data_IF_556641968430
#
_entry.id   IF_556641968430
#
_cell.length_a   1.000
_cell.length_b   1.000
_cell.length_c   1.000
_cell.angle_alpha   90.00
_cell.angle_beta   90.00
_cell.angle_gamma   90.00
#
_symmetry.space_group_name_H-M   'P 1'
#
loop_
_entity.id
_entity.type
_entity.pdbx_description
1 polymer ?
#
# COMPACT_ATOMS: atom_id res chain seq x y z
N UNK A 1 10.62 8.77 45.17
CA UNK A 1 11.48 7.80 45.55
C UNK A 1 11.52 7.10 44.10
N UNK A 2 11.88 6.40 43.05
CA UNK A 2 12.01 5.40 42.00
C UNK A 2 13.37 5.85 41.78
N UNK A 3 14.58 4.96 42.08
CA UNK A 3 15.97 4.87 41.57
C UNK A 3 15.77 4.28 40.38
N UNK A 4 16.33 5.35 39.26
CA UNK A 4 16.18 5.24 37.91
C UNK A 4 17.46 4.79 37.29
N UNK A 5 17.68 3.44 37.08
CA UNK A 5 19.04 2.55 36.61
C UNK A 5 19.62 3.72 35.33
N UNK A 6 20.88 3.77 35.74
CA UNK A 6 21.87 4.54 35.04
C UNK A 6 22.02 3.45 34.05
N UNK A 7 21.99 3.38 32.82
CA UNK A 7 21.87 2.84 31.39
C UNK A 7 20.85 3.01 30.03
N UNK A 8 19.60 2.77 30.35
CA UNK A 8 18.27 2.87 29.68
C UNK A 8 18.85 4.56 28.94
N UNK A 9 19.24 4.33 27.64
CA UNK A 9 18.52 5.60 26.95
C UNK A 9 17.59 5.68 26.11
N UNK A 10 16.76 6.45 26.43
CA UNK A 10 15.62 5.64 25.72
C UNK A 10 15.58 6.42 24.16
N UNK A 11 15.77 5.35 22.81
CA UNK A 11 16.48 5.86 21.79
C UNK A 11 15.18 5.89 20.96
N UNK A 12 15.09 7.21 20.23
CA UNK A 12 13.79 7.42 19.48
C UNK A 12 13.50 5.89 18.38
N UNK A 13 12.04 5.27 18.45
CA UNK A 13 11.92 4.21 17.26
C UNK A 13 12.01 5.39 16.14
N UNK A 14 13.31 4.72 15.16
CA UNK A 14 13.22 5.02 14.05
C UNK A 14 14.90 5.72 13.47
N UNK A 15 15.62 6.24 14.82
CA UNK A 15 17.02 6.58 14.57
C UNK A 15 17.99 5.62 13.55
N UNK A 16 17.79 4.49 14.21
CA UNK A 16 18.78 3.61 13.25
C UNK A 16 18.37 3.62 11.88
N UNK A 17 17.27 3.59 11.38
CA UNK A 17 16.35 3.74 10.07
C UNK A 17 17.06 5.04 9.42
N UNK A 18 17.00 6.16 10.31
CA UNK A 18 17.25 7.13 9.64
C UNK A 18 18.53 7.57 9.23
N UNK A 19 19.67 6.93 9.90
CA UNK A 19 20.66 6.90 9.95
C UNK A 19 21.50 5.95 8.55
N UNK A 20 20.84 4.61 8.62
CA UNK A 20 20.89 3.80 7.23
C UNK A 20 20.49 4.13 6.06
N UNK A 21 19.19 4.73 6.09
CA UNK A 21 18.92 5.40 4.71
C UNK A 21 19.60 6.33 4.30
N UNK A 22 20.08 7.56 5.35
CA UNK A 22 20.95 8.32 5.21
C UNK A 22 22.37 8.44 4.29
N UNK A 23 23.03 6.37 4.84
CA UNK A 23 23.58 5.84 4.25
C UNK A 23 24.21 5.46 2.51
N UNK A 24 22.52 4.95 2.71
CA UNK A 24 22.06 4.27 1.21
C UNK A 24 22.18 5.60 0.27
N UNK A 25 21.27 7.06 0.56
CA UNK A 25 20.80 7.63 -0.22
C UNK A 25 22.40 8.74 -0.40
N UNK A 26 23.44 8.84 0.14
CA UNK A 26 24.73 9.15 -0.17
C UNK A 26 25.17 8.03 -0.63
N UNK A 27 25.44 6.78 -0.59
CA UNK A 27 26.48 6.01 -1.39
C UNK A 27 25.50 5.60 -2.82
N UNK A 28 24.07 5.92 -2.84
CA UNK A 28 23.77 6.14 -4.26
C UNK A 28 23.89 7.21 -5.23
N UNK A 29 24.48 8.26 -4.49
CA UNK A 29 25.03 9.59 -4.97
C UNK A 29 26.70 10.05 -5.45
N UNK A 30 27.12 8.66 -4.79
CA UNK A 30 28.49 8.42 -5.16
C UNK A 30 28.81 8.78 -6.33
N UNK A 31 28.78 9.18 -7.51
CA UNK A 31 28.99 9.54 -8.78
C UNK A 31 28.65 10.93 -8.88
N UNK A 32 27.41 11.19 -9.08
CA UNK A 32 27.09 12.61 -9.06
C UNK A 32 25.91 13.27 -7.98
N UNK A 33 26.31 13.87 -7.14
CA UNK A 33 25.78 14.36 -5.94
C UNK A 33 24.24 14.87 -6.06
N UNK A 34 23.87 15.31 -7.24
CA UNK A 34 22.49 15.81 -8.14
C UNK A 34 21.66 14.18 -8.34
N UNK A 35 22.25 13.21 -8.29
CA UNK A 35 21.41 12.00 -8.91
C UNK A 35 20.02 11.94 -8.21
N UNK A 36 19.18 11.77 -8.75
CA UNK A 36 17.65 11.67 -8.86
C UNK A 36 17.41 10.52 -7.55
N UNK A 37 17.09 10.22 -6.50
CA UNK A 37 16.91 9.07 -5.31
C UNK A 37 15.05 8.83 -5.18
N UNK A 38 14.82 7.87 -5.27
CA UNK A 38 13.79 7.30 -5.27
C UNK A 38 13.37 6.87 -4.36
N UNK A 39 12.85 7.36 -3.03
CA UNK A 39 12.67 6.03 -1.90
C UNK A 39 11.33 5.22 -1.77
N UNK A 40 10.84 3.92 -1.60
CA UNK A 40 10.06 3.20 -1.75
C UNK A 40 9.76 3.40 0.04
N UNK A 41 8.54 4.02 0.34
CA UNK A 41 8.02 3.73 1.35
C UNK A 41 6.81 2.94 1.79
N UNK A 42 6.20 2.66 3.01
CA UNK A 42 4.85 1.64 3.19
C UNK A 42 3.85 2.49 3.27
N UNK A 43 4.05 4.00 3.63
CA UNK A 43 2.63 4.74 3.89
C UNK A 43 3.09 6.08 3.91
N UNK A 44 1.93 7.18 3.66
CA UNK A 44 2.56 8.43 3.48
C UNK A 44 3.06 9.04 4.81
N UNK A 45 2.37 8.74 6.01
CA UNK A 45 3.50 8.78 7.09
C UNK A 45 4.34 8.56 7.36
N UNK A 46 4.85 7.46 7.25
CA UNK A 46 6.25 6.99 6.57
C UNK A 46 7.15 8.14 5.87
N UNK A 47 6.61 8.64 4.35
CA UNK A 47 7.52 9.17 3.81
C UNK A 47 7.34 10.61 4.20
N UNK A 48 6.57 11.26 4.99
CA UNK A 48 6.37 12.63 6.13
C UNK A 48 7.46 12.51 7.01
N UNK A 49 7.92 11.45 8.10
CA UNK A 49 8.61 10.94 9.09
C UNK A 49 10.22 11.12 8.66
N UNK A 50 10.34 10.19 7.72
CA UNK A 50 11.32 10.13 7.07
C UNK A 50 11.84 11.66 6.34
N UNK A 51 11.15 12.14 5.42
CA UNK A 51 11.68 13.15 5.03
C UNK A 51 11.96 14.30 5.60
N UNK A 52 11.24 14.46 6.95
CA UNK A 52 11.66 15.32 7.99
C UNK A 52 12.63 15.00 8.80
N UNK A 53 13.09 13.91 9.23
CA UNK A 53 14.49 13.44 10.13
C UNK A 53 15.04 12.93 9.51
N UNK A 54 15.17 13.08 7.84
CA UNK A 54 16.80 13.33 7.10
C UNK A 54 16.71 14.77 6.42
N UNK A 55 15.92 15.65 6.86
CA UNK A 55 15.98 16.93 6.58
C UNK A 55 16.74 17.68 7.59
N UNK A 56 16.47 17.43 8.71
CA UNK A 56 16.66 18.00 9.91
C UNK A 56 18.09 18.43 9.66
N UNK A 57 19.21 17.21 9.41
CA UNK A 57 20.56 17.64 9.52
C UNK A 57 21.16 17.96 8.45
N UNK A 58 20.60 17.54 7.18
CA UNK A 58 21.25 17.72 5.77
C UNK A 58 20.26 17.84 4.57
N UNK A 59 20.24 18.91 4.21
CA UNK A 59 19.35 19.23 3.22
C UNK A 59 19.09 18.35 2.31
N UNK A 60 18.00 17.92 1.54
CA UNK A 60 17.62 16.74 0.92
C UNK A 60 17.30 17.58 -0.78
N UNK A 61 18.13 17.34 -1.66
CA UNK A 61 17.91 18.11 -2.96
C UNK A 61 17.42 16.73 -3.49
N UNK A 62 16.61 16.53 -5.23
CA UNK A 62 16.42 15.42 -5.97
C UNK A 62 16.24 14.20 -5.23
N UNK A 63 15.85 14.06 -3.78
CA UNK A 63 14.97 12.42 -3.21
C UNK A 63 13.88 13.31 -3.23
N UNK A 64 12.95 11.89 -3.39
CA UNK A 64 11.51 11.44 -4.15
C UNK A 64 11.38 10.02 -2.85
N UNK A 65 10.19 10.77 -1.81
CA UNK A 65 10.02 9.97 -1.32
C UNK A 65 8.52 9.36 -1.49
N UNK A 66 7.95 7.97 -2.17
CA UNK A 66 6.95 7.74 -2.81
C UNK A 66 6.59 6.13 -2.23
N UNK A 67 4.96 6.20 -2.02
CA UNK A 67 4.58 4.52 -1.73
C UNK A 67 4.70 4.15 -3.58
N UNK A 68 4.64 2.69 -2.75
CA UNK A 68 5.05 1.52 -3.73
C UNK A 68 3.85 2.03 -5.35
N UNK A 69 2.94 1.82 -4.73
CA UNK A 69 1.42 2.31 -5.67
C UNK A 69 1.73 3.76 -6.79
N UNK A 70 2.09 5.34 -5.96
CA UNK A 70 2.73 5.93 -6.10
C UNK A 70 4.04 5.95 -7.47
N UNK A 71 4.00 5.22 -6.66
CA UNK A 71 5.93 5.09 -7.99
C UNK A 71 5.42 3.99 -9.04
N UNK A 72 4.72 2.74 -8.81
CA UNK A 72 4.22 2.46 -9.82
C UNK A 72 3.42 3.31 -11.44
N UNK A 73 2.54 4.25 -10.17
CA UNK A 73 1.76 5.41 -11.32
C UNK A 73 2.98 6.14 -12.17
N UNK A 74 3.89 6.37 -11.74
CA UNK A 74 4.77 7.40 -12.00
C UNK A 74 5.89 6.41 -13.30
N UNK A 75 5.99 5.00 -13.13
CA UNK A 75 6.61 4.29 -14.13
C UNK A 75 5.65 4.14 -15.41
N UNK A 76 4.58 3.70 -15.19
CA UNK A 76 3.36 3.04 -16.28
C UNK A 76 3.04 4.09 -17.07
N UNK A 77 3.23 5.53 -16.42
CA UNK A 77 1.90 6.60 -16.67
C UNK A 77 0.58 6.49 -16.38
N UNK A 78 -0.22 6.96 -16.31
CA UNK A 78 -1.76 6.82 -15.67
C UNK A 78 -2.38 6.77 -16.77
N UNK A 79 -2.17 5.81 -17.70
CA UNK A 79 -2.93 5.77 -19.37
C UNK A 79 -4.28 4.83 -19.14
N UNK A 80 -5.16 4.36 -17.47
CA UNK A 80 -6.07 4.66 -17.14
C UNK A 80 -7.49 5.83 -17.29
N UNK A 81 -8.02 5.90 -18.31
CA UNK A 81 -8.57 7.33 -18.19
C UNK A 81 -10.15 7.22 -16.88
N UNK A 82 -10.41 5.55 -16.56
CA UNK A 82 -11.67 5.56 -15.25
C UNK A 82 -10.93 5.96 -14.07
N UNK A 83 -12.22 6.86 -13.33
CA UNK A 83 -11.98 6.97 -11.79
C UNK A 83 -11.44 6.09 -11.23
N UNK A 84 -10.52 6.23 -10.18
CA UNK A 84 -10.12 5.44 -9.41
C UNK A 84 -10.90 5.31 -8.78
N UNK A 85 -11.25 3.86 -8.36
CA UNK A 85 -12.20 3.07 -7.61
C UNK A 85 -11.84 2.88 -6.14
N UNK A 86 -12.64 3.97 -5.40
CA UNK A 86 -13.22 3.81 -4.11
C UNK A 86 -13.47 3.11 -3.20
N UNK A 87 -12.91 2.35 -2.33
CA UNK A 87 -13.38 1.84 -1.05
C UNK A 87 -14.92 1.41 -0.97
N UNK A 88 -15.20 2.64 -0.75
CA UNK A 88 -17.17 2.86 -0.58
C UNK A 88 -17.29 2.32 -2.19
N UNK A 89 -16.78 2.74 -3.10
CA UNK A 89 -17.47 2.53 -4.48
C UNK A 89 -17.30 1.18 -4.57
N UNK A 90 -16.65 0.60 -4.18
CA UNK A 90 -16.23 -1.01 -4.41
C UNK A 90 -16.97 -1.63 -3.64
N UNK A 91 -17.27 -1.16 -2.36
CA UNK A 91 -18.15 -1.73 -1.39
C UNK A 91 -19.67 -1.77 -1.70
N UNK A 92 -20.19 -0.56 -2.48
CA UNK A 92 -21.63 -0.37 -3.01
C UNK A 92 -21.74 -1.36 -4.43
N UNK A 93 -21.34 -1.52 -5.33
CA UNK A 93 -20.77 -2.15 -6.29
C UNK A 93 -21.04 -4.21 -5.80
N UNK A 94 -20.25 -4.10 -4.64
CA UNK A 94 -20.20 -5.64 -4.23
C UNK A 94 -21.79 -5.88 -3.50
N UNK A 95 -22.41 -5.11 -3.26
CA UNK A 95 -23.35 -4.97 -2.44
C UNK A 95 -24.60 -5.47 -3.00
N UNK A 96 -24.27 -4.62 -4.43
CA UNK A 96 -25.40 -4.52 -5.12
C UNK A 96 -25.66 -6.03 -6.04
N UNK A 97 -23.91 -6.49 -6.75
CA UNK A 97 -24.16 -7.16 -7.11
C UNK A 97 -24.28 -8.57 -6.07
N UNK A 98 -23.88 -8.55 -5.33
CA UNK A 98 -24.84 -9.82 -3.65
C UNK A 98 -25.99 -9.98 -3.96
N UNK A 99 -26.47 -8.86 -3.61
CA UNK A 99 -28.21 -8.75 -3.21
C UNK A 99 -28.93 -8.85 -5.12
N UNK A 100 -28.11 -8.72 -5.90
CA UNK A 100 -28.78 -9.49 -7.16
C UNK A 100 -29.14 -10.53 -7.55
N UNK A 101 -30.75 -10.41 -7.50
CA UNK A 101 -31.33 -12.43 -7.73
C UNK A 101 -30.84 -12.28 -9.06
N UNK A 102 -30.42 -12.16 -9.88
CA UNK A 102 -30.25 -12.54 -11.63
C UNK A 102 -28.88 -13.47 -11.35
N UNK A 103 -27.86 -13.00 -10.69
CA UNK A 103 -26.79 -13.39 -10.57
C UNK A 103 -26.78 -14.79 -9.79
N UNK A 104 -26.61 -15.90 -10.77
CA UNK A 104 -26.26 -17.54 -10.39
C UNK A 104 -24.82 -17.32 -9.24
N UNK A 105 -25.44 -17.93 -7.84
CA UNK A 105 -24.16 -18.36 -7.36
C UNK A 105 -24.81 -19.87 -6.89
N UNK A 106 -23.28 -20.71 -6.49
CA UNK A 106 -23.38 -21.88 -6.07
C UNK A 106 -24.29 -22.22 -5.36
N UNK A 107 -25.30 -23.05 -5.16
CA UNK A 107 -26.32 -23.73 -4.51
C UNK A 107 -25.86 -22.79 -2.63
N UNK A 108 -24.67 -23.47 -2.45
CA UNK A 108 -24.13 -23.22 -1.08
C UNK A 108 -23.99 -21.78 -0.93
N UNK A 109 -23.69 -21.16 -1.54
CA UNK A 109 -23.80 -19.28 -1.28
C UNK A 109 -25.22 -18.97 -1.60
N UNK A 110 -26.24 -19.77 -2.10
CA UNK A 110 -27.70 -18.70 -1.87
C UNK A 110 -28.31 -18.57 -0.84
N UNK A 111 -28.05 -19.50 0.04
CA UNK A 111 -28.67 -19.07 1.72
C UNK A 111 -28.45 -17.81 2.17
N UNK A 112 -26.38 -17.37 1.73
CA UNK A 112 -25.78 -16.75 2.81
C UNK A 112 -25.77 -15.17 1.89
N UNK A 113 -26.42 -15.53 1.11
CA UNK A 113 -26.17 -14.14 -0.12
C UNK A 113 -26.53 -12.96 0.56
N UNK A 114 -27.51 -12.61 1.69
CA UNK A 114 -27.87 -11.18 2.17
C UNK A 114 -27.30 -10.72 3.34
N UNK A 115 -26.14 -12.01 4.11
CA UNK A 115 -25.35 -11.59 5.09
C UNK A 115 -24.33 -10.40 4.64
N UNK A 116 -24.34 -9.43 5.65
CA UNK A 116 -22.75 -9.08 6.10
C UNK A 116 -21.59 -9.91 5.53
N UNK A 117 -21.46 -11.35 6.32
CA UNK A 117 -20.25 -11.68 6.00
C UNK A 117 -19.90 -12.02 4.80
N UNK A 118 -20.79 -12.40 4.05
CA UNK A 118 -20.37 -13.08 2.75
C UNK A 118 -20.18 -11.52 1.98
N UNK A 119 -20.88 -10.91 2.03
CA UNK A 119 -20.95 -9.38 1.30
C UNK A 119 -19.46 -9.15 1.63
N UNK A 120 -18.61 -8.85 3.34
CA UNK A 120 -17.20 -9.11 3.43
C UNK A 120 -16.05 -9.87 2.89
N UNK A 121 -16.73 -11.33 3.01
CA UNK A 121 -15.56 -12.30 2.68
C UNK A 121 -15.72 -12.15 1.12
N UNK A 122 -16.40 -11.88 0.12
CA UNK A 122 -16.34 -11.35 -1.37
C UNK A 122 -15.71 -10.30 -1.37
N UNK A 123 -15.82 -9.55 -1.03
CA UNK A 123 -14.63 -8.39 -0.81
C UNK A 123 -13.56 -8.42 -0.81
N UNK A 124 -12.97 -9.34 0.40
CA UNK A 124 -11.73 -9.59 0.72
C UNK A 124 -11.05 -10.48 0.28
N UNK A 125 -12.14 -11.25 -0.81
CA UNK A 125 -11.46 -12.31 -2.12
C UNK A 125 -10.69 -11.60 -3.27
N UNK A 126 -11.84 -10.81 -3.78
CA UNK A 126 -11.55 -9.74 -4.56
C UNK A 126 -10.26 -9.16 -5.05
N UNK A 127 -10.16 -8.40 -3.44
CA UNK A 127 -8.81 -7.65 -2.81
C UNK A 127 -7.79 -8.95 -3.12
N UNK A 128 -7.78 -10.01 -2.59
CA UNK A 128 -6.45 -11.30 -2.54
C UNK A 128 -6.16 -11.60 -3.91
N UNK A 129 -7.71 -11.53 -4.83
CA UNK A 129 -7.09 -11.92 -6.29
C UNK A 129 -6.30 -10.79 -7.23
N UNK A 130 -7.06 -9.40 -6.95
CA UNK A 130 -6.34 -8.37 -7.46
C UNK A 130 -5.14 -8.43 -6.92
N UNK A 131 -4.55 -8.33 -5.43
CA UNK A 131 -3.29 -8.41 -5.50
C UNK A 131 -2.22 -9.55 -5.86
N UNK A 132 -2.48 -10.84 -5.90
CA UNK A 132 -2.32 -12.27 -6.78
C UNK A 132 -1.80 -11.98 -8.13
N UNK A 133 -2.69 -10.51 -8.82
CA UNK A 133 -2.73 -10.47 -10.51
C UNK A 133 -3.26 -11.28 -11.27
N UNK A 134 -4.54 -11.83 -10.42
CA UNK A 134 -4.84 -13.07 -11.37
C UNK A 134 -6.35 -12.15 -11.92
N UNK A 135 -6.25 -12.51 -13.29
CA UNK A 135 -7.23 -11.37 -14.47
C UNK A 135 -8.26 -12.21 -14.57
N UNK A 136 -9.29 -11.63 -14.53
CA UNK A 136 -10.64 -12.37 -14.43
C UNK A 136 -10.61 -13.10 -15.45
N UNK A 137 -10.52 -12.63 -16.43
CA UNK A 137 -10.67 -13.62 -17.99
C UNK A 137 -10.24 -15.17 -17.65
N UNK A 138 -9.22 -15.08 -16.47
CA UNK A 138 -8.24 -16.10 -16.12
C UNK A 138 -9.31 -17.45 -15.34
N UNK A 139 -10.33 -16.53 -15.01
CA UNK A 139 -11.55 -17.65 -13.95
C UNK A 139 -11.90 -18.42 -14.85
N UNK A 140 -12.85 -17.77 -15.99
CA UNK A 140 -13.75 -18.58 -16.97
C UNK A 140 -13.20 -19.98 -17.47
N UNK A 141 -12.12 -20.45 -17.33
CA UNK A 141 -11.72 -21.60 -17.86
C UNK A 141 -11.20 -23.17 -17.04
N UNK A 142 -12.18 -22.75 -15.56
CA UNK A 142 -12.29 -23.76 -14.90
C UNK A 142 -14.11 -24.24 -14.61
N UNK A 143 -14.20 -24.78 -16.01
CA UNK A 143 -15.26 -25.78 -15.78
C UNK A 143 -15.86 -26.74 -14.24
N UNK A 144 -16.42 -26.17 -13.09
CA UNK A 144 -16.93 -26.96 -12.43
C UNK A 144 -18.38 -27.22 -12.67
#
# INVERSE_FOLDING_TARGET
MTSREAGQRWVAPGERLVEALRSEITDARRGDSLDPVTVVVPSFHSALYLRRAIAADTPLFNVQFLRLEDFAETLIGVDDPRPSLSRLRASEIIHAVATDESIKLPDEFTPIRGQEGFQRALHRTLDDLDAAGVAPASLDDSGW
#
